data_IF_481132704127
#
_entry.id   IF_481132704127
#
_cell.length_a   1.000
_cell.length_b   1.000
_cell.length_c   1.000
_cell.angle_alpha   90.00
_cell.angle_beta   90.00
_cell.angle_gamma   90.00
#
_symmetry.space_group_name_H-M   'P 1'
#
loop_
_entity.id
_entity.type
_entity.pdbx_description
1 polymer ?
#
# COMPACT_ATOMS: atom_id res chain seq x y z
N UNK A 1 -6.33 14.87 -2.59
CA UNK A 1 -4.43 13.91 -3.59
C UNK A 1 -4.28 13.08 -2.59
N UNK A 2 -4.35 11.79 -2.47
CA UNK A 2 -4.48 10.89 -1.47
C UNK A 2 -3.26 10.65 -1.40
N UNK A 3 -2.83 10.55 0.17
CA UNK A 3 -1.66 9.91 0.26
C UNK A 3 -1.20 8.92 0.66
N UNK A 4 -0.11 8.25 -0.51
CA UNK A 4 0.49 7.12 -0.30
C UNK A 4 1.17 7.10 1.04
N UNK A 5 0.72 6.61 2.02
CA UNK A 5 1.51 6.03 3.06
C UNK A 5 2.45 4.87 2.92
N UNK A 6 3.18 5.19 3.64
CA UNK A 6 4.35 3.97 3.53
C UNK A 6 4.43 2.58 5.20
N UNK A 7 3.96 1.65 4.73
CA UNK A 7 4.19 0.64 5.30
C UNK A 7 5.54 0.00 6.20
N UNK A 8 6.02 0.08 7.04
CA UNK A 8 7.18 -0.38 6.73
C UNK A 8 7.23 -1.67 7.60
N UNK A 9 7.10 -2.94 7.16
CA UNK A 9 7.24 -4.24 7.00
C UNK A 9 8.48 -5.00 7.36
N UNK A 10 9.14 -5.67 8.93
CA UNK A 10 10.43 -6.19 8.45
C UNK A 10 9.49 -7.59 8.44
N UNK A 11 10.37 -8.46 7.39
CA UNK A 11 10.33 -9.57 7.19
C UNK A 11 11.83 -10.27 7.44
N UNK A 12 11.89 -11.95 7.51
CA UNK A 12 13.18 -12.24 7.31
C UNK A 12 13.50 -12.48 5.70
N UNK A 13 14.92 -12.71 5.49
CA UNK A 13 15.74 -12.42 4.67
C UNK A 13 15.40 -13.72 3.03
N UNK A 14 15.73 -14.64 4.42
CA UNK A 14 15.01 -15.58 3.07
C UNK A 14 13.38 -15.88 2.65
N UNK A 15 12.36 -15.38 3.21
CA UNK A 15 11.06 -14.87 2.94
C UNK A 15 10.82 -13.94 1.73
N UNK A 16 11.72 -12.93 2.01
CA UNK A 16 11.80 -11.77 0.88
C UNK A 16 12.12 -12.36 -0.09
N UNK A 17 13.66 -13.12 -0.25
CA UNK A 17 14.07 -13.30 -1.29
C UNK A 17 13.09 -14.75 -2.42
N UNK A 18 12.38 -15.32 -1.62
CA UNK A 18 11.70 -16.32 -2.40
C UNK A 18 10.52 -15.09 -2.77
N UNK A 19 9.59 -14.26 -2.26
CA UNK A 19 8.69 -13.30 -2.31
C UNK A 19 9.38 -12.50 -3.76
N UNK A 20 10.36 -11.84 -3.67
CA UNK A 20 10.73 -11.19 -4.80
C UNK A 20 11.39 -12.40 -5.96
N UNK A 21 11.80 -13.40 -5.97
CA UNK A 21 11.74 -14.71 -6.84
C UNK A 21 10.12 -14.98 -7.60
N UNK A 22 9.24 -14.96 -6.86
CA UNK A 22 8.25 -15.36 -7.12
C UNK A 22 7.63 -14.06 -7.75
N UNK A 23 7.50 -13.00 -7.26
CA UNK A 23 7.23 -11.86 -8.00
C UNK A 23 7.67 -11.52 -9.81
N UNK A 24 9.06 -11.70 -9.77
CA UNK A 24 9.85 -11.90 -11.27
C UNK A 24 9.51 -12.93 -11.97
N UNK A 25 8.92 -13.92 -11.60
CA UNK A 25 8.31 -15.25 -12.26
C UNK A 25 7.01 -14.74 -12.90
N UNK A 26 6.54 -13.92 -12.25
CA UNK A 26 4.89 -13.45 -12.54
C UNK A 26 5.02 -12.07 -13.46
N UNK A 27 6.75 -11.66 -13.42
CA UNK A 27 6.65 -10.54 -14.44
C UNK A 27 5.61 -9.38 -13.49
N UNK A 28 5.51 -9.49 -11.98
CA UNK A 28 4.83 -8.47 -11.34
C UNK A 28 5.58 -7.67 -10.43
N UNK A 29 5.71 -6.48 -10.20
CA UNK A 29 6.27 -5.87 -8.97
C UNK A 29 5.84 -6.37 -7.58
N UNK A 30 7.05 -6.48 -6.63
CA UNK A 30 6.50 -7.34 -5.17
C UNK A 30 5.76 -6.18 -4.72
N UNK A 31 5.13 -4.49 -5.02
CA UNK A 31 4.86 -4.41 -4.29
C UNK A 31 3.39 -3.60 -4.89
N UNK A 32 3.48 -4.27 -6.15
CA UNK A 32 1.75 -4.55 -6.81
C UNK A 32 0.94 -5.37 -6.15
N UNK A 33 2.13 -6.69 -5.88
CA UNK A 33 1.18 -7.86 -5.33
C UNK A 33 1.23 -8.02 -3.99
N UNK A 34 1.83 -7.14 -3.19
CA UNK A 34 1.38 -6.87 -1.74
C UNK A 34 -0.30 -6.02 -1.67
N UNK A 35 -0.04 -4.76 -3.17
CA UNK A 35 -0.84 -4.00 -2.45
C UNK A 35 -2.50 -4.75 -3.19
N UNK A 36 -2.54 -5.81 -4.07
CA UNK A 36 -3.70 -6.78 -4.73
C UNK A 36 -4.23 -7.57 -3.34
N UNK A 37 -2.84 -8.24 -2.65
CA UNK A 37 -3.44 -8.73 -1.53
C UNK A 37 -3.84 -8.37 -0.56
N UNK A 38 -3.14 -7.37 0.04
CA UNK A 38 -3.84 -6.40 1.16
C UNK A 38 -5.44 -5.83 0.50
N UNK A 39 -5.56 -5.72 -0.77
CA UNK A 39 -7.20 -5.63 -0.99
C UNK A 39 -8.16 -6.57 -0.94
N UNK A 40 -7.44 -7.32 -1.13
CA UNK A 40 -8.32 -8.93 -1.64
C UNK A 40 -8.35 -9.33 0.28
N UNK A 41 -6.97 -9.26 0.85
CA UNK A 41 -7.30 -9.71 2.19
C UNK A 41 -8.54 -9.00 2.97
N UNK A 42 -8.24 -7.48 3.04
CA UNK A 42 -10.01 -6.90 3.50
C UNK A 42 -11.00 -6.95 3.30
N UNK A 43 -10.95 -7.29 1.56
CA UNK A 43 -12.19 -7.36 0.93
C UNK A 43 -12.77 -8.78 1.39
N UNK A 44 -11.98 -9.62 1.62
CA UNK A 44 -12.70 -10.79 2.60
C UNK A 44 -12.89 -11.32 3.96
N UNK A 45 -11.96 -10.53 4.19
CA UNK A 45 -12.23 -10.07 5.70
C UNK A 45 -13.21 -9.07 6.44
N UNK A 46 -13.64 -8.17 5.58
CA UNK A 46 -14.52 -6.37 5.76
C UNK A 46 -15.77 -7.64 4.98
N UNK A 47 -17.12 -7.53 5.94
CA UNK A 47 -18.56 -7.50 5.25
C UNK A 47 -19.15 -5.95 5.12
N UNK A 48 -18.58 -5.00 5.29
CA UNK A 48 -18.81 -3.71 4.89
C UNK A 48 -17.94 -2.59 5.03
N UNK A 49 -17.74 -1.72 3.82
CA UNK A 49 -16.52 -0.93 3.45
C UNK A 49 -17.22 0.55 3.97
N UNK A 50 -16.60 0.47 5.06
CA UNK A 50 -16.00 2.35 6.11
C UNK A 50 -14.72 2.08 6.69
N UNK A 51 -14.04 2.20 6.00
CA UNK A 51 -12.60 3.15 6.82
C UNK A 51 -11.71 2.75 6.03
N UNK A 52 -10.69 4.19 5.32
CA UNK A 52 -11.13 5.39 5.86
C UNK A 52 -10.58 6.25 4.70
N UNK A 53 -11.67 7.40 4.22
CA UNK A 53 -11.39 8.99 4.18
C UNK A 53 -9.96 9.30 4.93
N UNK A 54 -8.79 9.87 4.22
CA UNK A 54 -7.23 9.68 4.61
C UNK A 54 -6.61 11.20 4.70
N UNK A 55 -7.60 12.32 4.50
CA UNK A 55 -6.99 13.38 5.21
C UNK A 55 -8.00 14.92 5.39
N UNK A 56 -7.43 15.34 6.02
CA UNK A 56 -7.37 16.69 6.14
C UNK A 56 -5.95 17.54 6.61
N UNK A 57 -6.05 18.73 6.26
CA UNK A 57 -4.98 19.93 6.43
C UNK A 57 -4.26 20.40 5.61
N UNK A 58 -4.28 21.14 5.17
CA UNK A 58 -2.85 22.01 4.66
C UNK A 58 -3.37 23.06 4.12
N UNK A 59 -3.73 24.37 4.80
CA UNK A 59 -4.03 25.49 4.75
C UNK A 59 -2.39 25.97 4.52
N UNK A 60 -1.34 26.65 3.84
CA UNK A 60 -0.59 27.95 3.94
C UNK A 60 -0.67 28.52 2.47
N UNK A 61 -1.56 29.97 2.74
CA UNK A 61 -0.89 31.06 1.42
C UNK A 61 0.55 31.40 0.87
N UNK A 62 0.18 30.92 -0.70
CA UNK A 62 0.87 32.62 -0.99
C UNK A 62 0.54 33.20 -1.93
N UNK A 63 -0.01 33.99 -1.85
CA UNK A 63 -0.59 34.84 -2.81
C UNK A 63 0.51 35.84 -2.87
N UNK A 64 1.73 36.03 -3.87
CA UNK A 64 2.60 36.90 -4.08
C UNK A 64 2.25 38.00 -5.33
N UNK A 65 1.42 39.05 -4.71
CA UNK A 65 1.54 40.00 -5.81
C UNK A 65 2.66 40.94 -5.26
#
# INVERSE_FOLDING_TARGET
MEKDVGLRIRVQRELREQFVAACRAEDKPAAQVIREFMREYVSKHTRAPDTQKGQPSGDRNNDIS
#
